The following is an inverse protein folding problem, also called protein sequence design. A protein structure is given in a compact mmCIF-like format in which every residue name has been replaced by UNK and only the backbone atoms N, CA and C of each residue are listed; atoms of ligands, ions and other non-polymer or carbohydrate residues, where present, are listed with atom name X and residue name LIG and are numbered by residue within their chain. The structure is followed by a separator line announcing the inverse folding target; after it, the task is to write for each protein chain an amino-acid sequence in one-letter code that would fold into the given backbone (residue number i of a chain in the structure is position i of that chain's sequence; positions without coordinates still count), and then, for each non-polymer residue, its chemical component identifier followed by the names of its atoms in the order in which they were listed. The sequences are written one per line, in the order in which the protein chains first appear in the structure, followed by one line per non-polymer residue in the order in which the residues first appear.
data_IF_656491502364
#
_entry.id   IF_656491502364
#
_cell.length_a   1.000
_cell.length_b   1.000
_cell.length_c   1.000
_cell.angle_alpha   90.00
_cell.angle_beta   90.00
_cell.angle_gamma   90.00
#
_symmetry.space_group_name_H-M   'P 1'
#
loop_
_entity.id
_entity.type
_entity.pdbx_description
1 polymer ?
#
# COMPACT_ATOMS: atom_id res chain seq x y z
N UNK A 1 -17.78 9.07 4.99
CA UNK A 1 -15.86 9.34 5.40
C UNK A 1 -15.45 9.16 3.84
N UNK A 2 -14.51 9.48 3.74
CA UNK A 2 -13.68 9.77 1.86
C UNK A 2 -12.91 7.79 2.18
N UNK A 3 -12.79 7.21 1.11
CA UNK A 3 -11.58 6.16 0.68
C UNK A 3 -10.55 6.48 0.48
N UNK A 4 -9.23 5.86 0.52
CA UNK A 4 -8.01 6.58 0.24
C UNK A 4 -7.51 5.03 -0.04
N UNK A 5 -6.71 4.44 -1.05
CA UNK A 5 -6.15 3.02 -1.44
C UNK A 5 -4.83 3.39 -0.56
N UNK A 6 -4.44 2.91 -0.02
CA UNK A 6 -2.70 2.68 0.54
C UNK A 6 -2.23 1.36 -0.02
N UNK A 7 -0.95 2.02 -0.33
CA UNK A 7 -0.04 0.61 -0.81
C UNK A 7 1.22 0.45 0.35
N UNK A 8 1.97 -0.93 -0.31
CA UNK A 8 2.71 -1.41 0.69
C UNK A 8 3.37 -0.56 1.46
N UNK A 9 4.17 0.21 0.90
CA UNK A 9 5.45 1.52 1.19
C UNK A 9 4.70 1.99 2.30
N UNK A 10 3.00 2.60 2.14
CA UNK A 10 3.11 3.45 2.79
C UNK A 10 2.48 3.04 4.41
N UNK A 11 2.11 1.91 4.27
CA UNK A 11 1.19 0.92 5.26
C UNK A 11 2.66 0.54 5.94
N UNK A 12 3.74 -0.15 5.37
CA UNK A 12 4.74 -0.23 6.36
C UNK A 12 5.57 0.91 7.29
N UNK A 13 5.29 1.90 6.18
CA UNK A 13 5.75 2.60 7.13
C UNK A 13 5.13 3.18 8.66
N UNK A 14 3.80 3.20 8.35
CA UNK A 14 3.17 3.32 9.37
C UNK A 14 3.02 2.09 10.70
N UNK A 15 3.26 1.41 10.13
CA UNK A 15 3.25 -0.25 11.20
C UNK A 15 4.44 -0.28 11.47
N UNK A 16 5.34 -0.09 10.95
CA UNK A 16 6.92 -0.38 11.38
C UNK A 16 7.93 0.96 12.21
N UNK A 17 6.92 2.06 11.94
CA UNK A 17 7.23 3.38 12.61
C UNK A 17 8.72 4.07 11.89
N UNK A 18 8.28 3.72 10.62
CA UNK A 18 9.81 4.37 9.65
C UNK A 18 9.68 5.65 9.35
N UNK A 19 10.83 6.77 9.03
CA UNK A 19 10.94 7.95 9.48
C UNK A 19 9.91 8.61 8.50
N UNK A 20 8.78 8.43 7.61
CA UNK A 20 7.72 8.93 6.89
C UNK A 20 6.48 8.56 7.36
N UNK A 21 6.86 7.91 8.61
CA UNK A 21 5.00 7.21 9.47
C UNK A 21 4.62 8.43 9.85
N UNK A 22 5.20 9.63 10.39
CA UNK A 22 4.23 10.46 10.53
C UNK A 22 3.71 11.01 9.51
N UNK A 23 4.03 11.82 8.17
CA UNK A 23 3.77 12.17 7.44
C UNK A 23 2.76 11.27 6.52
N UNK A 24 2.77 10.01 6.32
CA UNK A 24 1.92 9.01 5.93
C UNK A 24 0.68 8.83 6.44
N UNK A 25 0.50 8.93 8.05
CA UNK A 25 -0.38 8.92 8.91
C UNK A 25 -1.51 10.31 8.48
N UNK A 26 -0.99 11.57 8.42
CA UNK A 26 -1.23 12.73 8.32
C UNK A 26 -2.34 12.52 7.00
N UNK A 27 -1.36 11.74 5.57
CA UNK A 27 -2.03 12.10 4.47
C UNK A 27 -3.20 10.61 4.83
N UNK A 28 -3.03 9.68 5.36
CA UNK A 28 -4.15 8.84 5.66
C UNK A 28 -5.52 9.35 6.48
N UNK A 29 -4.98 10.37 7.22
CA UNK A 29 -6.24 11.00 8.28
C UNK A 29 -7.01 9.87 9.15
N UNK A 30 -8.32 10.56 8.33
CA UNK A 30 -9.60 9.16 9.26
C UNK A 30 -10.55 9.10 8.04
N UNK A 31 -9.70 8.34 6.75
CA UNK A 31 -9.90 7.91 5.90
C UNK A 31 -10.38 6.29 6.06
N UNK A 32 -11.64 6.00 5.28
CA UNK A 32 -11.77 4.32 5.40
C UNK A 32 -10.41 3.93 3.80
N UNK A 33 -9.56 3.28 4.91
CA UNK A 33 -8.79 2.31 3.73
C UNK A 33 -8.75 1.50 3.20
N UNK A 34 -8.22 1.42 2.14
CA UNK A 34 -8.85 0.42 0.87
C UNK A 34 -7.58 -0.12 0.41
N UNK A 35 -7.46 -1.36 -0.03
CA UNK A 35 -6.03 -1.75 -0.80
C UNK A 35 -6.57 -2.96 -0.89
N UNK A 36 -5.67 -3.44 -2.30
CA UNK A 36 -5.65 -4.63 -3.01
C UNK A 36 -5.57 -6.05 -1.73
N UNK A 37 -5.78 -6.86 -1.95
CA UNK A 37 -5.64 -8.52 -0.90
C UNK A 37 -4.29 -8.75 -1.02
N UNK A 38 -3.75 -8.33 -2.02
CA UNK A 38 -2.07 -8.79 -1.83
C UNK A 38 -0.90 -7.76 -0.90
N UNK A 39 -2.13 -6.49 -0.17
CA UNK A 39 -1.25 -6.16 0.42
C UNK A 39 -0.46 -6.55 1.53
N UNK A 40 -0.97 -7.73 1.97
CA UNK A 40 -0.61 -8.64 3.47
C UNK A 40 0.21 -8.98 3.10
N UNK A 41 0.50 -9.68 1.88
CA UNK A 41 1.75 -10.65 1.37
C UNK A 41 3.19 -9.36 1.58
N UNK A 42 2.68 -8.25 0.73
CA UNK A 42 3.94 -7.70 0.42
C UNK A 42 4.40 -7.07 1.87
N UNK A 43 3.33 -6.68 3.05
CA UNK A 43 3.45 -5.98 4.34
C UNK A 43 4.40 -7.04 4.70
N UNK A 44 3.62 -8.20 4.84
CA UNK A 44 4.34 -9.34 5.81
C UNK A 44 6.19 -9.94 5.41
N UNK A 45 6.25 -9.87 3.88
CA UNK A 45 7.70 -9.91 3.35
C UNK A 45 8.35 -8.85 4.01
N UNK A 46 7.38 -7.53 3.71
CA UNK A 46 9.01 -6.35 4.51
C UNK A 46 9.09 -6.84 5.90
N UNK A 47 8.01 -7.02 6.73
CA UNK A 47 8.38 -7.88 8.30
C UNK A 47 9.25 -8.73 8.15
N UNK A 48 9.22 -10.05 7.08
CA UNK A 48 10.27 -11.29 7.13
C UNK A 48 11.72 -10.76 7.17
N UNK A 49 11.69 -9.55 5.99
CA UNK A 49 12.98 -9.06 5.78
C UNK A 49 13.56 -7.86 6.76
N UNK A 50 13.02 -7.11 7.35
CA UNK A 50 13.19 -6.64 8.35
C UNK A 50 13.98 -7.72 10.16
N UNK A 51 12.92 -8.61 10.38
CA UNK A 51 12.77 -9.66 11.13
C UNK A 51 14.37 -10.07 10.75
N UNK A 52 15.00 -10.52 9.64
CA UNK A 52 15.84 -10.72 9.20
C UNK A 52 16.82 -10.08 9.35
N UNK A 53 16.96 -8.77 9.09
CA UNK A 53 18.45 -7.86 9.29
C UNK A 53 18.21 -7.20 10.72
N UNK A 54 17.16 -7.82 11.43
CA UNK A 54 17.28 -6.92 12.93
C UNK A 54 17.01 -8.34 14.17
N UNK A 55 17.53 -8.97 13.93
CA UNK A 55 16.84 -10.59 14.86
C UNK A 55 16.36 -10.17 16.26
N UNK A 56 17.27 -9.18 16.59
CA UNK A 56 16.69 -8.66 18.56
C UNK A 56 15.74 -7.97 18.63
N UNK A 57 14.85 -7.20 17.05
CA UNK A 57 13.64 -7.13 17.13
C UNK A 57 12.32 -7.72 16.38
N UNK A 58 12.50 -8.94 16.29
CA UNK A 58 11.98 -9.98 15.47
C UNK A 58 10.41 -9.84 15.97
N UNK A 59 10.55 -10.18 17.67
CA UNK A 59 9.18 -10.17 18.24
C UNK A 59 8.57 -8.40 18.52
N UNK A 60 8.82 -7.55 18.25
CA UNK A 60 8.55 -6.26 18.37
C UNK A 60 7.88 -6.06 16.98
N UNK A 61 8.54 -6.40 16.09
CA UNK A 61 8.31 -6.19 14.53
C UNK A 61 6.94 -6.93 14.13
N UNK A 62 6.72 -8.16 14.89
CA UNK A 62 5.96 -9.27 14.30
C UNK A 62 4.90 -8.58 15.28
N UNK A 63 4.46 -8.05 16.32
CA UNK A 63 3.63 -7.12 17.01
C UNK A 63 3.07 -6.33 16.41
N UNK A 64 4.13 -5.41 15.43
CA UNK A 64 3.38 -4.35 14.66
C UNK A 64 2.59 -4.73 13.54
N UNK A 65 3.06 -5.81 12.79
CA UNK A 65 2.80 -6.49 11.52
C UNK A 65 1.28 -6.53 12.58
N UNK A 66 1.06 -7.53 13.54
CA UNK A 66 -0.35 -8.12 13.72
C UNK A 66 -1.44 -6.58 13.74
N UNK A 67 -0.74 -5.52 13.68
CA UNK A 67 -1.66 -4.32 14.30
C UNK A 67 -2.42 -3.76 13.10
N UNK A 68 -1.85 -4.78 11.98
CA UNK A 68 -2.54 -4.46 10.38
C UNK A 68 -3.63 -4.84 10.60
N UNK A 69 -3.90 -5.92 11.55
CA UNK A 69 -5.59 -6.72 11.56
C UNK A 69 -6.65 -5.13 12.09
N UNK A 70 -6.26 -4.53 13.20
CA UNK A 70 -6.62 -3.69 14.01
C UNK A 70 -7.52 -1.90 12.90
N UNK A 71 -6.39 -2.07 11.53
CA UNK A 71 -6.61 -1.10 10.92
C UNK A 71 -7.60 -0.89 9.72
N UNK A 72 -8.39 -2.15 9.84
CA UNK A 72 -9.86 -2.59 9.15
C UNK A 72 -9.72 -2.13 8.08
N UNK A 73 -8.30 -2.57 6.96
CA UNK A 73 -8.61 -2.23 5.82
C UNK A 73 -9.71 -2.98 5.17
N UNK A 74 -10.04 -2.04 4.32
CA UNK A 74 -11.22 -3.04 2.77
C UNK A 74 -10.28 -3.38 2.12
N UNK A 75 -10.07 -4.76 2.32
CA UNK A 75 -8.55 -6.05 1.02
C UNK A 75 -10.24 -6.07 -0.18
N UNK A 76 -9.91 -6.15 -1.57
CA UNK A 76 -10.48 -5.99 -2.69
C UNK A 76 -9.83 -7.07 -3.27
N UNK A 77 -10.86 -8.03 -4.11
CA UNK A 77 -9.88 -8.98 -5.12
C UNK A 77 -10.20 -7.15 -6.48
N UNK A 78 -8.78 -7.94 -7.36
CA UNK A 78 -9.03 -6.97 -8.50
C UNK A 78 -9.68 -7.58 -9.46
N UNK A 79 -9.01 -6.74 -10.65
CA UNK A 79 -9.37 -7.63 -12.15
C UNK A 79 -8.50 -8.08 -12.84
N UNK A 80 -8.22 -9.27 -12.18
CA UNK A 80 -6.66 -9.67 -13.06
C UNK A 80 -6.49 -9.14 -14.20
N UNK A 81 -7.41 -9.15 -15.25
CA UNK A 81 -7.10 -8.59 -16.79
C UNK A 81 -6.71 -7.36 -16.95
N UNK A 82 -8.05 -6.50 -16.20
CA UNK A 82 -7.66 -5.15 -16.05
C UNK A 82 -6.05 -4.33 -15.45
N UNK A 83 -5.94 -5.07 -14.50
CA UNK A 83 -4.67 -5.00 -13.74
C UNK A 83 -3.66 -5.35 -14.92
N UNK A 84 -3.34 -6.58 -15.55
CA UNK A 84 -2.53 -7.29 -16.35
C UNK A 84 -2.50 -5.96 -17.42
N UNK A 85 -3.49 -5.11 -18.04
CA UNK A 85 -3.15 -4.14 -19.13
C UNK A 85 -2.97 -2.97 -18.94
N UNK A 86 -3.27 -2.53 -17.58
CA UNK A 86 -2.83 -1.23 -17.18
C UNK A 86 -0.93 -1.69 -16.60
N UNK A 87 -0.70 -2.63 -16.25
CA UNK A 87 0.71 -3.14 -16.23
C UNK A 87 1.48 -2.89 -17.25
N UNK A 88 1.03 -3.41 -18.41
CA UNK A 88 1.62 -3.50 -19.36
C UNK A 88 1.35 -1.90 -20.19
N UNK A 89 0.32 -1.31 -20.35
CA UNK A 89 0.38 -0.18 -20.67
C UNK A 89 1.57 1.06 -19.88
N UNK A 90 1.12 1.19 -18.61
CA UNK A 90 2.08 2.24 -17.88
C UNK A 90 3.45 1.63 -17.98
N UNK A 91 3.93 0.23 -17.77
CA UNK A 91 5.50 -0.08 -17.75
C UNK A 91 5.75 -0.72 -16.36
N UNK A 92 4.90 -0.81 -15.45
CA UNK A 92 5.17 -0.87 -14.36
C UNK A 92 4.87 -2.80 -13.75
N UNK A 93 5.36 -3.09 -12.46
CA UNK A 93 4.40 -4.46 -12.31
C UNK A 93 3.11 -4.73 -12.02
N UNK A 94 2.96 -5.66 -11.97
CA UNK A 94 1.59 -6.13 -12.05
C UNK A 94 1.11 -5.43 -10.54
N UNK A 95 2.07 -6.48 -9.73
CA UNK A 95 2.31 -5.55 -8.12
C UNK A 95 1.37 -4.10 -8.30
N UNK A 96 2.38 -3.19 -8.31
CA UNK A 96 2.28 -1.92 -8.49
C UNK A 96 0.99 -1.37 -9.21
N UNK A 97 0.65 -1.73 -10.27
CA UNK A 97 -0.46 -1.67 -11.29
C UNK A 97 -1.58 -1.99 -10.71
N UNK A 98 -1.74 -3.17 -9.40
CA UNK A 98 -3.26 -3.66 -8.59
C UNK A 98 -3.42 -2.30 -8.00
N UNK A 99 -2.20 -1.49 -6.67
CA UNK A 99 -2.97 -0.39 -6.65
C UNK A 99 -3.23 1.12 -7.43
N UNK A 100 -2.83 1.20 -8.60
CA UNK A 100 -2.70 1.80 -9.14
C UNK A 100 -4.65 1.79 -9.89
N UNK A 101 -4.72 0.91 -10.49
CA UNK A 101 -5.77 0.32 -10.53
C UNK A 101 -7.03 0.24 -9.60
N UNK A 102 -6.82 -0.17 -8.88
CA UNK A 102 -8.02 -0.04 -7.44
C UNK A 102 -8.44 0.97 -7.27
N UNK A 103 -7.43 2.08 -6.86
CA UNK A 103 -7.34 3.10 -6.84
C UNK A 103 -8.52 4.57 -7.80
N UNK A 104 -7.87 3.93 -9.11
CA UNK A 104 -8.77 4.49 -10.21
C UNK A 104 -10.43 3.85 -10.08
N UNK A 105 -10.76 2.34 -9.75
CA UNK A 105 -11.99 1.62 -9.92
C UNK A 105 -12.65 2.36 -8.65
N UNK A 106 -12.59 3.09 -7.75
CA UNK A 106 -13.09 3.36 -6.22
C UNK A 106 -12.30 4.95 -6.90
N UNK A 107 -12.20 5.62 -7.49
CA UNK A 107 -11.95 7.31 -7.23
C UNK A 107 -11.36 7.71 -6.70
N UNK A 108 -10.50 6.96 -6.08
CA UNK A 108 -9.60 7.44 -4.73
C UNK A 108 -8.18 7.40 -4.84
N UNK A 109 -8.26 8.63 -3.80
CA UNK A 109 -6.67 9.24 -3.61
C UNK A 109 -5.61 7.88 -3.31
N UNK A 110 -4.70 7.92 -4.17
CA UNK A 110 -3.61 6.68 -3.36
C UNK A 110 -2.30 7.34 -3.00
N UNK A 111 -2.19 6.76 -1.58
CA UNK A 111 -1.26 7.00 -0.89
C UNK A 111 -0.42 5.94 -0.67
N UNK A 112 0.93 7.02 -1.12
CA UNK A 112 2.10 5.38 -1.50
C UNK A 112 3.49 6.61 -1.08
N UNK A 113 4.37 5.84 -0.73
CA UNK A 113 6.30 6.58 -0.51
C UNK A 113 6.32 6.58 -2.11
N UNK A 114 6.63 5.55 -2.61
CA UNK A 114 6.75 5.23 -3.87
C UNK A 114 6.37 6.24 -5.42
N UNK A 115 7.55 7.35 -5.38
CA UNK A 115 6.80 8.87 -6.10
C UNK A 115 6.54 8.32 -8.01
N UNK A 116 7.16 7.56 -8.10
CA UNK A 116 6.89 6.77 -9.45
C UNK A 116 5.59 6.19 -9.67
N UNK A 117 4.77 4.94 -8.81
CA UNK A 117 3.47 4.63 -8.52
C UNK A 117 2.91 5.99 -8.56
N UNK A 118 2.93 7.14 -8.08
CA UNK A 118 2.25 7.79 -7.87
C UNK A 118 2.20 8.98 -9.25
N UNK A 119 3.26 8.72 -9.82
CA UNK A 119 3.48 9.70 -11.23
C UNK A 119 2.90 9.00 -12.25
N UNK A 120 2.48 7.61 -12.13
CA UNK A 120 1.95 7.03 -12.74
C UNK A 120 0.55 6.41 -12.66
N UNK A 121 0.11 7.51 -12.01
CA UNK A 121 -1.14 7.22 -11.45
C UNK A 121 -1.45 8.93 -11.97
N UNK A 122 -0.94 9.90 -11.84
CA UNK A 122 -1.51 11.31 -12.29
C UNK A 122 -2.04 11.31 -13.77
N UNK A 123 -2.89 12.04 -13.39
CA UNK A 123 -3.93 12.72 -14.81
C UNK A 123 -2.82 12.73 -15.86
N UNK A 124 -2.94 12.38 -16.74
CA UNK A 124 -2.37 13.03 -18.19
C UNK A 124 -2.30 14.55 -18.06
N UNK A 125 -1.72 15.25 -18.64
CA UNK A 125 -1.64 16.89 -18.56
C UNK A 125 -2.04 17.18 -20.30
N UNK A 126 -3.45 17.45 -20.06
CA UNK A 126 -4.40 17.32 -21.08
C UNK A 126 -5.54 16.73 -21.10
#
# INVERSE_FOLDING_TARGET
MPTKVVDASALAAVLFGEPAADDVAIEMGDANLAAPALIEYEVGNTCWKKCRRYPEQAAVLRTAFGAMKKMHLQLYDVDANGVLALAQSLGITYYDASYVWLADWLDAPLVSLDKRLLAARAPSAG
#
